data_IF_488594449829
#
_entry.id   IF_488594449829
#
_cell.length_a   1.000
_cell.length_b   1.000
_cell.length_c   1.000
_cell.angle_alpha   90.00
_cell.angle_beta   90.00
_cell.angle_gamma   90.00
#
_symmetry.space_group_name_H-M   'P 1'
#
loop_
_entity.id
_entity.type
_entity.pdbx_description
1 polymer ?
#
# COMPACT_ATOMS: atom_id res chain seq x y z
N UNK A 1 11.27 29.46 15.32
CA UNK A 1 10.28 29.57 14.00
C UNK A 1 11.36 29.93 13.07
N UNK A 2 11.39 28.71 11.91
CA UNK A 2 12.02 29.23 10.52
C UNK A 2 13.42 28.15 10.78
N UNK A 3 13.97 27.50 10.40
CA UNK A 3 14.73 27.45 8.71
C UNK A 3 13.58 26.37 8.02
N UNK A 4 12.94 26.90 7.16
CA UNK A 4 12.48 26.36 6.16
C UNK A 4 13.91 26.16 4.83
N UNK A 5 14.47 24.97 4.82
CA UNK A 5 15.47 24.73 3.87
C UNK A 5 14.88 24.25 2.41
N UNK A 6 14.66 24.91 1.24
CA UNK A 6 14.64 24.68 0.56
C UNK A 6 16.16 24.84 -0.24
N UNK A 7 16.64 23.49 -0.37
CA UNK A 7 17.84 23.49 -1.21
C UNK A 7 17.62 21.35 -1.50
N UNK A 8 16.90 21.92 -2.79
CA UNK A 8 17.42 20.38 -3.90
C UNK A 8 17.00 19.12 -3.04
N UNK A 9 15.66 18.99 -3.75
CA UNK A 9 14.45 17.88 -3.45
C UNK A 9 15.82 16.93 -4.90
N UNK A 10 16.45 15.87 -4.49
CA UNK A 10 17.13 15.09 -4.96
C UNK A 10 16.66 14.16 -6.15
N UNK A 11 17.11 13.64 -6.72
CA UNK A 11 15.99 12.70 -7.82
C UNK A 11 15.47 11.99 -6.63
N UNK A 12 16.26 11.31 -6.25
CA UNK A 12 15.92 9.86 -5.19
C UNK A 12 14.82 10.69 -4.31
N UNK A 13 15.16 12.09 -3.68
CA UNK A 13 13.80 12.13 -2.72
C UNK A 13 12.57 12.19 -3.86
N UNK A 14 12.42 12.49 -4.88
CA UNK A 14 11.48 12.80 -5.91
C UNK A 14 10.88 11.62 -6.71
N UNK A 15 12.02 10.23 -6.37
CA UNK A 15 11.32 8.90 -6.78
C UNK A 15 10.96 8.38 -5.89
N UNK A 16 11.21 8.59 -4.35
CA UNK A 16 10.48 8.20 -2.93
C UNK A 16 9.21 8.41 -2.72
N UNK A 17 8.96 9.36 -3.22
CA UNK A 17 7.72 10.53 -3.08
C UNK A 17 6.15 9.56 -4.20
N UNK A 18 7.06 9.48 -5.43
CA UNK A 18 6.64 9.16 -6.74
C UNK A 18 5.76 7.32 -6.23
N UNK A 19 7.01 6.88 -5.64
CA UNK A 19 6.63 5.48 -5.68
C UNK A 19 6.17 5.10 -4.17
N UNK A 20 5.92 6.30 -3.29
CA UNK A 20 5.24 5.81 -2.13
C UNK A 20 4.05 6.42 -2.34
N UNK A 21 3.70 7.58 -2.89
CA UNK A 21 2.15 8.02 -3.11
C UNK A 21 1.57 7.24 -4.46
N UNK A 22 2.27 7.17 -5.33
CA UNK A 22 1.90 7.21 -6.71
C UNK A 22 1.55 8.46 -7.73
N UNK A 23 2.13 8.37 -8.98
CA UNK A 23 1.87 9.04 -9.94
C UNK A 23 0.95 8.38 -11.24
N UNK A 24 -0.10 9.20 -11.85
CA UNK A 24 -1.26 8.51 -12.76
C UNK A 24 -0.44 9.89 -14.01
N UNK A 25 -0.20 8.88 -15.07
CA UNK A 25 0.44 10.12 -16.51
C UNK A 25 -0.52 9.37 -17.08
N UNK A 26 -1.43 10.65 -18.27
CA UNK A 26 -2.10 10.81 -19.25
C UNK A 26 -1.79 11.55 -20.49
N UNK A 27 -1.56 10.55 -21.54
CA UNK A 27 -1.13 11.03 -22.71
C UNK A 27 -2.07 11.07 -23.50
N UNK A 28 -2.13 11.87 -24.73
CA UNK A 28 -2.76 12.02 -26.02
C UNK A 28 -1.56 12.40 -27.32
N UNK A 29 -1.29 10.89 -28.33
CA UNK A 29 -0.55 11.04 -28.88
C UNK A 29 -1.69 11.01 -30.27
N UNK A 30 -1.17 12.36 -31.40
CA UNK A 30 -2.07 12.42 -32.59
C UNK A 30 -1.31 12.46 -33.46
N UNK A 31 -1.64 11.64 -34.86
CA UNK A 31 -0.79 11.21 -35.80
C UNK A 31 -1.78 11.98 -36.84
N UNK A 32 -1.10 12.71 -37.75
CA UNK A 32 -1.75 13.57 -38.84
C UNK A 32 -0.74 13.95 -40.40
N UNK A 33 -1.90 13.33 -41.24
CA UNK A 33 -0.96 13.64 -42.48
C UNK A 33 -1.95 14.13 -43.58
N UNK A 34 -1.44 15.25 -43.97
CA UNK A 34 -1.51 16.33 -45.29
C UNK A 34 -2.84 17.06 -44.07
N UNK A 35 -2.70 17.75 -43.25
CA UNK A 35 -4.05 18.31 -42.65
C UNK A 35 -5.09 17.83 -41.98
N UNK A 36 -4.85 15.98 -42.04
CA UNK A 36 -5.85 15.20 -41.52
C UNK A 36 -5.39 14.47 -40.34
N UNK A 37 -6.47 13.94 -39.42
CA UNK A 37 -6.13 13.73 -38.17
C UNK A 37 -6.30 12.39 -38.35
N UNK A 38 -5.48 10.91 -38.66
CA UNK A 38 -5.87 9.55 -39.05
C UNK A 38 -5.66 9.17 -37.66
N UNK A 39 -5.20 9.21 -37.00
CA UNK A 39 -5.14 8.48 -35.01
C UNK A 39 -4.57 8.97 -34.14
N UNK A 40 -5.73 8.75 -33.20
CA UNK A 40 -5.43 9.54 -32.02
C UNK A 40 -5.02 8.32 -30.83
N UNK A 41 -4.17 8.01 -30.00
CA UNK A 41 -3.82 7.00 -29.63
C UNK A 41 -3.99 7.91 -27.70
N UNK A 42 -4.79 7.31 -26.97
CA UNK A 42 -4.97 7.87 -25.27
C UNK A 42 -4.34 6.64 -24.29
N UNK A 43 -3.38 7.15 -23.81
CA UNK A 43 -2.50 6.07 -23.05
C UNK A 43 -2.82 6.91 -21.54
N UNK A 44 -2.96 5.99 -20.71
CA UNK A 44 -3.16 6.45 -19.30
C UNK A 44 -2.43 5.03 -18.31
N UNK A 45 -1.08 5.70 -17.59
CA UNK A 45 -0.43 4.80 -17.24
C UNK A 45 0.08 5.44 -15.82
N UNK A 46 -0.22 4.34 -14.66
CA UNK A 46 0.24 4.62 -13.16
C UNK A 46 1.71 3.99 -12.87
N UNK A 47 2.45 4.75 -11.82
CA UNK A 47 3.46 4.73 -11.44
C UNK A 47 3.45 4.23 -9.66
N UNK A 48 4.05 3.67 -9.51
CA UNK A 48 3.41 3.26 -7.71
C UNK A 48 4.21 2.08 -7.44
N UNK A 49 4.79 2.27 -6.26
CA UNK A 49 4.83 0.83 -5.45
C UNK A 49 4.10 0.18 -5.31
N UNK A 50 4.53 -1.50 -5.03
CA UNK A 50 3.46 -2.98 -5.12
C UNK A 50 2.88 -2.53 -4.15
N UNK A 51 3.12 -2.09 -3.34
CA UNK A 51 1.68 -1.88 -1.60
C UNK A 51 0.87 -0.95 -1.75
N UNK A 52 1.19 0.39 -2.83
CA UNK A 52 0.19 1.17 -3.42
C UNK A 52 -0.53 0.99 -4.53
N UNK A 53 0.09 0.01 -5.48
CA UNK A 53 -0.57 -0.56 -6.44
C UNK A 53 -1.90 -1.73 -5.61
N UNK A 54 -1.43 -2.77 -5.38
CA UNK A 54 -2.04 -3.46 -4.72
C UNK A 54 -3.12 -2.90 -3.80
N UNK A 55 -3.08 -1.97 -2.68
CA UNK A 55 -3.97 -0.79 -2.05
C UNK A 55 -5.17 -0.59 -3.24
N UNK A 56 -4.47 0.12 -4.40
CA UNK A 56 -5.50 0.67 -5.14
C UNK A 56 -6.30 -0.45 -6.50
N UNK A 57 -5.47 -1.37 -5.80
CA UNK A 57 -6.69 -2.43 -7.27
C UNK A 57 -5.50 -2.46 -8.68
N UNK A 58 -4.54 -2.29 -9.26
CA UNK A 58 -4.02 -1.92 -10.25
C UNK A 58 -3.65 -3.81 -10.27
N UNK A 59 -4.20 -3.64 -12.05
CA UNK A 59 -3.64 -5.21 -12.41
C UNK A 59 -2.22 -5.43 -12.72
N UNK A 60 -1.68 -6.43 -12.67
CA UNK A 60 -0.70 -7.08 -12.29
C UNK A 60 0.17 -8.02 -13.85
N UNK A 61 1.12 -7.50 -14.85
CA UNK A 61 1.09 -8.54 -15.75
C UNK A 61 2.03 -9.90 -15.23
N UNK A 62 1.61 -10.83 -16.16
CA UNK A 62 1.75 -12.33 -16.09
C UNK A 62 3.07 -12.76 -15.65
N UNK A 63 3.15 -13.16 -14.53
CA UNK A 63 5.30 -13.08 -14.39
C UNK A 63 5.45 -12.78 -13.09
N UNK A 64 4.71 -11.94 -12.48
CA UNK A 64 4.84 -11.00 -11.08
C UNK A 64 5.14 -12.11 -10.32
N UNK A 65 5.66 -12.80 -9.04
CA UNK A 65 5.69 -13.96 -8.44
C UNK A 65 4.89 -13.68 -6.87
N UNK A 66 3.78 -13.30 -7.16
CA UNK A 66 2.87 -12.76 -6.02
C UNK A 66 3.19 -13.55 -5.02
N UNK A 67 3.42 -15.21 -4.50
CA UNK A 67 3.97 -15.58 -3.69
C UNK A 67 5.22 -15.51 -2.66
N UNK A 68 6.19 -14.26 -3.29
CA UNK A 68 7.34 -14.41 -2.58
C UNK A 68 6.74 -13.21 -1.04
N UNK A 69 7.95 -13.45 0.18
CA UNK A 69 7.13 -12.81 1.35
C UNK A 69 6.66 -11.45 1.36
N UNK A 70 7.58 -10.53 0.48
CA UNK A 70 7.10 -9.17 0.35
C UNK A 70 6.03 -8.86 -0.16
N UNK A 71 5.49 -10.37 -1.24
CA UNK A 71 3.99 -9.79 -1.66
C UNK A 71 2.92 -10.05 -0.54
N UNK A 72 3.29 -10.70 0.34
CA UNK A 72 2.17 -11.30 1.32
C UNK A 72 2.14 -9.75 1.95
N UNK A 73 3.41 -9.16 2.81
CA UNK A 73 3.54 -8.41 3.31
C UNK A 73 3.13 -6.89 2.79
N UNK A 74 3.02 -6.44 1.47
CA UNK A 74 2.53 -5.42 0.56
C UNK A 74 1.12 -5.76 0.54
N UNK A 75 0.34 -7.15 0.45
CA UNK A 75 -0.78 -7.19 0.65
C UNK A 75 -1.89 -7.01 1.91
N UNK A 76 -0.97 -7.22 2.97
CA UNK A 76 -0.98 -7.49 4.83
C UNK A 76 -1.48 -5.68 4.56
N UNK A 77 -2.50 -4.69 4.80
CA UNK A 77 -2.52 -3.98 4.23
C UNK A 77 -1.87 -2.75 5.95
N UNK A 78 -0.66 -2.01 6.10
CA UNK A 78 -0.35 -1.97 7.18
C UNK A 78 -0.84 -0.75 7.76
N UNK A 79 -1.20 -0.38 9.16
CA UNK A 79 -1.22 0.47 9.17
C UNK A 79 -0.33 1.26 10.47
N UNK A 80 -0.35 2.47 10.58
CA UNK A 80 0.51 2.86 12.01
C UNK A 80 0.11 2.89 13.41
N UNK A 81 0.70 2.34 14.27
CA UNK A 81 -0.12 1.93 15.39
C UNK A 81 -0.10 4.14 16.28
N UNK A 82 -1.16 4.32 16.63
CA UNK A 82 -1.38 5.71 17.15
C UNK A 82 -0.75 5.81 18.17
N UNK A 83 -0.01 5.21 18.83
CA UNK A 83 0.80 5.31 20.31
C UNK A 83 2.32 5.43 19.62
N UNK A 84 2.97 4.16 19.32
CA UNK A 84 4.36 4.14 19.06
C UNK A 84 4.71 4.34 17.20
N UNK A 85 3.98 4.74 16.41
CA UNK A 85 3.65 4.94 15.29
C UNK A 85 4.45 4.13 13.90
N UNK A 86 4.71 2.72 15.02
CA UNK A 86 5.36 1.52 14.13
C UNK A 86 3.82 1.14 13.21
N UNK A 87 4.59 1.01 11.53
CA UNK A 87 4.06 -0.11 10.84
C UNK A 87 3.62 -1.33 11.19
N UNK A 88 2.22 -2.24 11.62
CA UNK A 88 1.58 -3.10 11.37
C UNK A 88 1.07 -3.47 10.52
N UNK A 89 0.47 -4.86 10.72
CA UNK A 89 -0.36 -4.97 9.86
C UNK A 89 -2.09 -4.97 10.52
N UNK A 90 -2.55 -4.32 9.79
CA UNK A 90 -4.41 -4.25 10.26
C UNK A 90 -5.20 -5.06 11.09
N UNK A 91 -4.55 -6.35 10.59
CA UNK A 91 -5.49 -7.32 11.10
C UNK A 91 -4.63 -7.29 12.20
N UNK A 92 -3.57 -7.78 12.80
CA UNK A 92 -3.13 -7.82 14.02
C UNK A 92 -3.27 -6.63 14.83
N UNK A 93 -3.29 -5.34 14.29
CA UNK A 93 -3.60 -4.35 15.16
C UNK A 93 -4.90 -4.11 15.68
N UNK A 94 -5.67 -4.61 14.39
CA UNK A 94 -7.23 -5.26 14.90
C UNK A 94 -7.69 -5.91 15.93
N UNK A 95 -7.15 -7.27 15.81
CA UNK A 95 -7.55 -8.19 16.80
C UNK A 95 -6.71 -8.71 18.05
N UNK A 96 -5.43 -8.51 17.92
CA UNK A 96 -4.67 -8.89 18.82
C UNK A 96 -4.02 -7.58 19.86
N UNK A 97 -3.64 -6.71 18.68
CA UNK A 97 -2.77 -5.05 19.27
C UNK A 97 -1.64 -5.16 18.78
N UNK A 98 -0.70 -3.84 19.26
CA UNK A 98 0.79 -3.75 18.61
C UNK A 98 1.41 -4.51 19.37
N UNK A 99 2.54 -5.23 18.91
CA UNK A 99 3.32 -6.39 19.64
C UNK A 99 4.66 -5.31 19.91
N UNK A 100 5.16 -3.72 19.44
CA UNK A 100 6.27 -3.34 19.85
C UNK A 100 5.87 -2.76 21.05
N UNK A 101 4.36 -2.37 21.48
CA UNK A 101 4.11 -1.23 22.31
C UNK A 101 3.22 -1.71 23.46
N UNK A 102 2.67 -2.87 22.65
CA UNK A 102 1.48 -3.03 24.13
C UNK A 102 0.10 -2.26 23.82
N UNK A 103 -0.01 -1.58 22.74
CA UNK A 103 -1.24 -0.88 22.67
C UNK A 103 -2.50 -1.77 22.08
N UNK A 104 -3.71 -1.61 22.35
CA UNK A 104 -4.96 -2.72 21.99
C UNK A 104 -6.00 -2.03 21.29
N UNK A 105 -6.90 -2.36 20.29
CA UNK A 105 -7.34 -2.09 19.86
C UNK A 105 -9.10 -2.07 20.74
N UNK A 106 -9.55 -0.59 20.59
CA UNK A 106 -11.31 -1.65 21.84
C UNK A 106 -11.71 -2.26 20.58
N UNK A 107 -11.92 -2.76 19.92
CA UNK A 107 -12.13 -4.32 18.94
C UNK A 107 -11.42 -5.07 20.26
N UNK A 108 -10.19 -5.20 20.11
CA UNK A 108 -9.42 -6.43 20.17
C UNK A 108 -9.77 -6.65 22.00
N UNK A 109 -9.66 -5.47 22.96
CA UNK A 109 -10.51 -5.36 24.05
C UNK A 109 -11.59 -5.73 24.49
N UNK A 110 -12.73 -5.81 23.74
CA UNK A 110 -14.38 -5.96 23.71
C UNK A 110 -14.12 -7.47 23.74
N UNK A 111 -13.14 -8.21 22.53
CA UNK A 111 -13.51 -9.19 22.74
C UNK A 111 -12.94 -10.30 23.24
N UNK A 112 -11.87 -9.41 24.56
CA UNK A 112 -11.11 -10.70 25.54
C UNK A 112 -11.96 -10.19 26.56
N UNK A 113 -13.03 -8.96 26.72
CA UNK A 113 -14.20 -8.98 27.57
C UNK A 113 -15.21 -9.59 27.61
N UNK A 114 -15.32 -10.26 26.07
CA UNK A 114 -16.46 -11.06 26.15
C UNK A 114 -16.56 -12.52 26.01
N UNK A 115 -15.43 -13.04 25.69
CA UNK A 115 -14.57 -14.30 26.01
C UNK A 115 -14.84 -14.60 24.46
N UNK A 116 -15.41 -14.15 23.10
CA UNK A 116 -15.54 -14.81 22.06
C UNK A 116 -13.57 -14.79 21.77
N UNK A 117 -14.10 -16.17 21.22
CA UNK A 117 -12.52 -16.48 20.69
C UNK A 117 -13.23 -16.44 19.41
N UNK A 118 -12.20 -15.54 18.35
CA UNK A 118 -12.07 -15.74 16.88
C UNK A 118 -12.01 -16.52 16.42
N UNK A 119 -12.60 -17.25 15.29
CA UNK A 119 -12.72 -18.86 14.70
C UNK A 119 -11.25 -18.88 13.87
N UNK A 120 -10.37 -18.35 13.76
CA UNK A 120 -9.41 -18.27 13.16
C UNK A 120 -8.16 -19.33 13.81
N UNK A 121 -8.78 -19.63 15.03
CA UNK A 121 -7.58 -20.82 15.81
C UNK A 121 -8.05 -22.26 15.20
N UNK A 122 -8.40 -22.25 14.08
CA UNK A 122 -8.91 -23.76 14.07
C UNK A 122 -7.73 -24.57 13.25
N UNK A 123 -6.98 -23.84 12.70
CA UNK A 123 -6.56 -24.88 11.24
C UNK A 123 -4.98 -25.38 11.94
N UNK A 124 -4.58 -24.99 13.11
CA UNK A 124 -3.15 -25.11 13.66
C UNK A 124 -2.86 -26.42 14.49
N UNK A 125 -3.73 -26.93 14.63
CA UNK A 125 -3.34 -28.59 15.49
C UNK A 125 -4.50 -29.15 15.22
N UNK A 126 -4.14 -30.61 14.26
CA UNK A 126 -4.17 -31.56 14.39
C UNK A 126 -2.86 -32.21 13.44
N UNK A 127 -2.24 -33.46 13.74
CA UNK A 127 -0.73 -33.75 13.62
C UNK A 127 -0.57 -34.55 12.14
#
# INVERSE_FOLDING_TARGET
MRAVRDTESTLADVIDRVLDKGLVINADILISVAGVELLGIKIRAALASFETAAKYGLEFPTGTNTQTAAWREAMSGLEECPQCKKRVPVEELLNEGCPWCGWVSAKAMRARRTGAIPEVLRIIDEP
#
